data_IF_692388090458
#
_entry.id   IF_692388090458
#
_cell.length_a   1.000
_cell.length_b   1.000
_cell.length_c   1.000
_cell.angle_alpha   90.00
_cell.angle_beta   90.00
_cell.angle_gamma   90.00
#
_symmetry.space_group_name_H-M   'P 1'
#
loop_
_entity.id
_entity.type
_entity.pdbx_description
1 polymer ?
#
# COMPACT_ATOMS: atom_id res chain seq x y z
N UNK A 1 -12.59 2.81 -21.12
CA UNK A 1 -13.17 1.51 -20.37
C UNK A 1 -11.60 0.66 -20.70
N UNK A 2 -10.80 0.63 -19.33
CA UNK A 2 -9.63 0.03 -19.22
C UNK A 2 -9.59 -1.49 -19.74
N UNK A 3 -9.16 -1.83 -20.94
CA UNK A 3 -8.87 -3.36 -21.01
C UNK A 3 -8.48 -4.05 -20.33
N UNK A 4 -8.46 -5.44 -19.47
CA UNK A 4 -7.83 -6.25 -18.64
C UNK A 4 -7.58 -6.98 -19.52
N UNK A 5 -6.24 -7.37 -19.63
CA UNK A 5 -5.22 -8.64 -20.32
C UNK A 5 -6.16 -9.87 -19.49
N UNK A 6 -6.62 -9.83 -18.43
CA UNK A 6 -7.23 -11.17 -17.97
C UNK A 6 -7.97 -11.02 -16.54
N UNK A 7 -9.29 -11.42 -16.92
CA UNK A 7 -10.29 -11.60 -15.65
C UNK A 7 -9.79 -12.92 -14.96
N UNK A 8 -9.53 -12.53 -13.12
CA UNK A 8 -9.08 -13.32 -12.38
C UNK A 8 -9.54 -13.17 -10.85
N UNK A 9 -10.24 -13.53 -10.55
CA UNK A 9 -10.81 -13.84 -9.09
C UNK A 9 -9.49 -13.71 -8.02
N UNK A 10 -9.32 -12.56 -7.11
CA UNK A 10 -8.24 -12.75 -6.33
C UNK A 10 -7.95 -13.62 -5.12
N UNK A 11 -9.13 -14.50 -4.99
CA UNK A 11 -9.15 -14.99 -3.98
C UNK A 11 -8.61 -16.51 -4.49
N UNK A 12 -8.67 -16.93 -5.53
CA UNK A 12 -8.05 -17.77 -6.81
C UNK A 12 -7.14 -17.57 -8.39
N UNK A 13 -6.03 -16.64 -7.57
CA UNK A 13 -5.22 -16.53 -9.03
C UNK A 13 -4.82 -17.36 -10.02
N UNK A 14 -5.16 -17.59 -11.33
CA UNK A 14 -4.77 -18.81 -12.23
C UNK A 14 -2.81 -18.37 -11.92
N UNK A 15 -2.03 -17.86 -11.68
CA UNK A 15 -0.63 -18.02 -11.87
C UNK A 15 -0.14 -19.16 -10.96
N UNK A 16 0.96 -19.34 -11.12
CA UNK A 16 2.37 -20.39 -10.09
C UNK A 16 2.66 -19.60 -9.07
N UNK A 17 2.76 -20.09 -7.78
CA UNK A 17 3.36 -19.64 -7.10
C UNK A 17 4.83 -18.77 -7.79
N UNK A 18 4.86 -16.97 -6.63
CA UNK A 18 6.51 -16.86 -6.96
C UNK A 18 6.58 -16.39 -8.54
N UNK A 19 5.59 -15.98 -9.16
CA UNK A 19 5.22 -15.47 -10.97
C UNK A 19 5.72 -14.12 -10.86
N UNK A 20 5.44 -13.12 -9.73
CA UNK A 20 5.23 -11.80 -9.56
C UNK A 20 6.42 -11.23 -9.44
N UNK A 21 6.92 -10.09 -9.52
CA UNK A 21 8.24 -9.43 -8.82
C UNK A 21 7.55 -7.91 -8.25
N UNK A 22 6.63 -7.81 -8.94
CA UNK A 22 5.52 -6.46 -8.01
C UNK A 22 4.33 -6.58 -8.36
N UNK A 23 3.63 -6.30 -7.46
CA UNK A 23 1.99 -6.44 -6.90
C UNK A 23 1.75 -4.64 -6.53
N UNK A 24 0.27 -4.65 -7.28
CA UNK A 24 -0.30 -3.80 -7.49
C UNK A 24 -1.60 -3.69 -6.99
N UNK A 25 -2.40 -3.81 -5.86
CA UNK A 25 -3.73 -3.66 -5.71
C UNK A 25 -4.54 -2.95 -4.89
N UNK A 26 -4.99 -1.69 -5.81
CA UNK A 26 -5.61 -0.58 -5.04
C UNK A 26 -7.03 -0.84 -5.14
N UNK A 27 -7.57 -0.27 -4.14
CA UNK A 27 -9.08 -0.18 -3.75
C UNK A 27 -9.56 -1.41 -4.13
N UNK A 28 -9.15 -2.98 -3.83
CA UNK A 28 -9.75 -3.82 -3.93
C UNK A 28 -10.07 -4.56 -2.88
N UNK A 29 -9.54 -5.07 -2.18
CA UNK A 29 -9.50 -6.00 -0.99
C UNK A 29 -10.89 -5.56 0.04
N UNK A 30 -11.59 -4.62 -0.06
CA UNK A 30 -12.29 -3.79 0.87
C UNK A 30 -13.81 -4.09 -0.07
N UNK A 31 -13.67 -4.52 -1.40
CA UNK A 31 -14.82 -5.49 -1.69
C UNK A 31 -14.48 -7.16 -1.51
N UNK A 32 -13.76 -7.53 -1.25
CA UNK A 32 -13.39 -9.19 -1.87
C UNK A 32 -14.35 -9.66 -0.18
N UNK A 33 -15.19 -10.29 -0.01
CA UNK A 33 -15.67 -11.01 1.34
C UNK A 33 -14.62 -11.76 1.61
N UNK A 34 -13.87 -12.59 1.35
CA UNK A 34 -13.03 -13.37 2.30
C UNK A 34 -11.21 -12.78 1.60
N UNK A 35 -10.74 -11.78 2.31
CA UNK A 35 -9.74 -11.09 1.93
C UNK A 35 -9.17 -11.74 2.46
N UNK A 36 -8.80 -12.43 3.44
CA UNK A 36 -7.95 -13.25 3.95
C UNK A 36 -6.84 -14.15 2.77
N UNK A 37 -8.12 -14.65 2.26
CA UNK A 37 -7.77 -15.84 1.32
C UNK A 37 -6.70 -14.73 0.53
N UNK A 38 -7.59 -13.72 -0.42
CA UNK A 38 -6.84 -13.13 -1.24
C UNK A 38 -5.59 -12.77 -0.70
N UNK A 39 -5.27 -12.15 0.19
CA UNK A 39 -3.80 -11.87 0.77
C UNK A 39 -3.04 -12.92 0.96
N UNK A 40 -3.13 -14.46 1.01
CA UNK A 40 -2.67 -15.46 0.73
C UNK A 40 -2.32 -15.59 -0.53
N UNK A 41 -3.06 -15.65 -1.57
CA UNK A 41 -2.78 -15.72 -2.85
C UNK A 41 -1.67 -14.29 -3.62
N UNK A 42 -2.40 -13.33 -2.45
CA UNK A 42 -1.04 -12.36 -2.65
C UNK A 42 0.19 -12.64 -2.74
N UNK A 43 0.41 -13.15 -1.93
CA UNK A 43 1.80 -13.85 -0.95
C UNK A 43 2.59 -15.04 -2.58
N UNK A 44 1.59 -15.75 -2.11
CA UNK A 44 1.69 -16.90 -2.79
C UNK A 44 2.29 -16.42 -4.19
N UNK A 45 1.57 -15.60 -4.93
CA UNK A 45 1.88 -15.62 -6.33
C UNK A 45 3.25 -14.29 -6.84
N UNK A 46 3.50 -13.56 -5.22
CA UNK A 46 4.40 -12.72 -5.30
C UNK A 46 5.74 -13.99 -5.04
N UNK A 47 7.04 -13.46 -5.95
CA UNK A 47 8.49 -13.76 -5.38
C UNK A 47 8.75 -13.58 -4.19
N UNK A 48 10.10 -14.39 -3.38
CA UNK A 48 10.68 -14.14 -2.35
C UNK A 48 11.39 -12.92 -2.20
N UNK A 49 11.49 -11.57 -1.71
CA UNK A 49 12.00 -10.63 -2.26
C UNK A 49 11.12 -9.65 -3.17
N UNK A 50 10.18 -9.89 -4.04
CA UNK A 50 9.20 -9.00 -4.24
C UNK A 50 8.72 -8.06 -3.38
N UNK A 51 8.13 -7.44 -3.94
CA UNK A 51 7.24 -6.23 -3.19
C UNK A 51 5.97 -5.80 -3.73
N UNK A 52 5.30 -4.70 -3.16
CA UNK A 52 3.88 -4.72 -3.79
C UNK A 52 3.18 -3.34 -2.82
N UNK A 53 1.89 -2.37 -3.95
CA UNK A 53 1.37 -1.66 -3.13
C UNK A 53 -0.15 -2.77 -2.95
N UNK A 54 -0.58 -2.28 -1.91
CA UNK A 54 -1.73 -2.86 -0.98
C UNK A 54 -3.22 -1.55 -0.57
N UNK A 55 -3.46 -0.86 -1.71
CA UNK A 55 -3.99 0.80 -0.86
C UNK A 55 -5.94 0.34 -0.34
N UNK A 56 -5.71 0.71 0.33
CA UNK A 56 -7.55 0.47 0.81
C UNK A 56 -7.90 2.14 1.67
N UNK A 57 -8.95 1.70 2.13
CA UNK A 57 -9.46 3.10 2.63
C UNK A 57 -9.01 2.60 3.92
N UNK A 58 -7.81 3.35 4.39
CA UNK A 58 -7.14 2.50 5.96
C UNK A 58 -7.12 3.96 6.69
N UNK A 59 -7.65 3.55 8.03
CA UNK A 59 -7.52 4.42 9.43
C UNK A 59 -6.85 3.45 10.86
N UNK A 60 -5.43 4.12 10.57
CA UNK A 60 -4.73 2.74 11.92
C UNK A 60 -5.40 3.36 13.13
N UNK A 61 -6.01 4.25 13.40
CA UNK A 61 -6.68 5.17 14.71
C UNK A 61 -7.97 4.29 14.70
N UNK A 62 -8.49 3.83 14.08
CA UNK A 62 -10.02 3.13 14.45
C UNK A 62 -9.42 1.43 14.14
N UNK A 63 -10.58 0.46 14.84
CA UNK A 63 -10.97 -0.60 14.37
C UNK A 63 -11.70 -0.93 13.00
N UNK A 64 -11.11 -1.95 12.46
CA UNK A 64 -11.93 -2.49 11.27
C UNK A 64 -12.78 -2.64 11.62
N UNK A 65 -14.28 -2.22 10.64
CA UNK A 65 -15.66 -2.27 10.27
C UNK A 65 -16.18 -3.00 9.55
N UNK A 66 -16.15 -4.56 9.64
CA UNK A 66 -16.98 -5.40 9.16
C UNK A 66 -18.13 -6.23 9.63
N UNK A 67 -19.35 -6.41 8.66
CA UNK A 67 -20.46 -7.15 8.90
C UNK A 67 -21.22 -8.09 7.95
N UNK A 68 -20.73 -9.08 8.09
CA UNK A 68 -21.02 -10.76 6.48
C UNK A 68 -22.28 -10.35 6.66
N UNK A 69 -23.18 -9.60 7.67
CA UNK A 69 -25.03 -9.59 7.68
C UNK A 69 -25.69 -8.32 6.57
N UNK A 70 -24.78 -7.23 6.50
CA UNK A 70 -24.46 -6.17 5.59
C UNK A 70 -24.64 -6.48 4.23
N UNK A 71 -25.62 -6.47 3.65
CA UNK A 71 -26.26 -6.77 2.45
C UNK A 71 -26.95 -5.31 1.89
N UNK A 72 -27.10 -5.02 2.28
CA UNK A 72 -28.22 -3.77 1.73
C UNK A 72 -26.88 -2.95 0.98
N UNK A 73 -27.02 -2.48 -0.54
CA UNK A 73 -26.20 -1.18 -0.83
C UNK A 73 -26.18 0.26 -0.21
N UNK A 74 -26.95 0.71 0.80
CA UNK A 74 -27.08 1.99 1.33
C UNK A 74 -26.92 1.64 2.79
N UNK A 75 -26.93 0.25 3.37
CA UNK A 75 -26.37 0.69 4.95
C UNK A 75 -24.68 0.21 4.76
N UNK A 76 -24.78 -0.41 3.54
CA UNK A 76 -22.67 -0.97 3.14
C UNK A 76 -21.95 0.94 2.69
N UNK A 77 -22.92 1.89 2.09
CA UNK A 77 -22.73 3.18 1.66
C UNK A 77 -22.31 3.79 3.26
N UNK A 78 -23.49 3.53 4.09
CA UNK A 78 -23.48 4.02 5.13
C UNK A 78 -22.42 4.20 6.23
N UNK A 79 -22.10 2.12 6.70
CA UNK A 79 -21.12 1.38 7.11
C UNK A 79 -19.70 1.84 6.64
N UNK A 80 -19.48 1.72 5.14
CA UNK A 80 -18.23 1.27 5.08
C UNK A 80 -17.60 2.19 3.81
N UNK A 81 -18.66 3.10 4.04
CA UNK A 81 -18.68 4.10 3.00
C UNK A 81 -18.50 4.35 1.23
N UNK A 82 -18.45 3.02 0.68
CA UNK A 82 -19.48 3.17 -0.85
C UNK A 82 -20.60 1.49 -0.69
N UNK A 83 -21.15 1.39 -1.69
CA UNK A 83 -22.22 0.58 -1.66
C UNK A 83 -22.25 -0.84 -2.04
N UNK A 84 -20.64 -0.98 -2.52
CA UNK A 84 -19.97 -2.61 -2.88
C UNK A 84 -19.18 -2.48 -1.61
N UNK A 85 -18.49 -2.07 -0.85
CA UNK A 85 -17.68 -2.41 -0.09
C UNK A 85 -18.40 -3.42 0.80
N UNK A 86 -17.67 -4.10 1.94
CA UNK A 86 -18.07 -5.31 2.10
C UNK A 86 -17.12 -5.10 3.54
N UNK A 87 -16.30 -3.60 3.62
CA UNK A 87 -15.65 -3.45 5.14
C UNK A 87 -15.26 -2.38 4.85
N UNK A 88 -14.48 -1.78 6.15
CA UNK A 88 -13.81 -0.81 6.36
C UNK A 88 -12.28 -1.12 6.77
N UNK A 89 -11.45 -0.38 6.51
CA UNK A 89 -10.41 -1.13 7.03
C UNK A 89 -9.82 0.10 7.96
N UNK A 90 -9.24 -0.85 8.78
CA UNK A 90 -8.37 -0.05 10.30
C UNK A 90 -7.46 -0.59 10.69
N UNK A 91 -7.00 -0.16 12.25
CA UNK A 91 -5.49 -0.83 12.37
C UNK A 91 -5.37 -2.36 12.02
N UNK A 92 -6.65 -3.07 12.26
CA UNK A 92 -5.82 -4.69 11.79
C UNK A 92 -5.71 -5.23 10.44
N UNK A 93 -5.48 -4.02 9.01
CA UNK A 93 -5.54 -4.00 8.25
C UNK A 93 -3.81 -4.96 7.92
N UNK A 94 -3.14 -4.37 8.82
CA UNK A 94 -1.88 -4.43 8.37
C UNK A 94 -1.51 -5.45 9.34
N UNK A 95 -2.00 -6.15 10.39
CA UNK A 95 -1.89 -7.36 10.99
C UNK A 95 -2.47 -8.19 10.27
N UNK A 96 -3.43 -8.36 9.64
CA UNK A 96 -3.94 -9.24 8.30
C UNK A 96 -2.92 -9.66 7.43
N UNK A 97 -2.18 -8.66 6.88
CA UNK A 97 -1.18 -8.51 5.48
C UNK A 97 0.26 -9.22 6.25
N UNK A 98 0.12 -9.10 8.09
CA UNK A 98 1.45 -9.84 8.23
C UNK A 98 1.68 -11.23 8.59
N UNK A 99 0.12 -11.11 8.77
CA UNK A 99 -0.25 -13.06 8.90
C UNK A 99 -0.47 -13.61 7.57
N UNK A 100 -0.94 -12.92 6.79
CA UNK A 100 -0.48 -13.69 5.22
C UNK A 100 0.77 -13.87 5.00
N UNK A 101 1.63 -13.16 5.86
CA UNK A 101 3.44 -13.71 5.71
C UNK A 101 4.22 -12.57 4.93
N UNK A 102 3.16 -11.34 4.79
CA UNK A 102 4.70 -10.51 4.61
C UNK A 102 5.18 -9.46 5.81
N UNK A 103 6.64 -8.92 5.41
CA UNK A 103 6.80 -7.47 5.70
C UNK A 103 5.99 -6.36 5.35
N UNK A 104 5.24 -5.40 6.39
CA UNK A 104 4.24 -4.58 6.20
C UNK A 104 4.72 -3.22 6.62
N UNK A 105 5.19 -2.51 5.69
CA UNK A 105 5.30 -0.82 6.46
C UNK A 105 3.86 -0.07 5.64
N UNK A 106 4.26 1.23 6.09
CA UNK A 106 2.87 2.09 5.73
C UNK A 106 3.27 3.52 6.37
N UNK A 107 2.76 4.24 5.41
CA UNK A 107 3.34 5.75 6.08
C UNK A 107 2.16 6.69 4.76
N UNK A 108 2.46 7.58 5.36
CA UNK A 108 1.64 8.91 4.13
C UNK A 108 2.57 9.69 3.59
N UNK A 109 2.93 9.28 2.28
CA UNK A 109 3.98 9.73 0.97
C UNK A 109 3.61 11.43 0.85
N UNK A 110 2.30 11.74 0.65
CA UNK A 110 2.28 12.76 0.24
C UNK A 110 3.15 14.26 1.15
N UNK A 111 2.55 14.01 2.32
CA UNK A 111 3.31 14.76 3.80
C UNK A 111 4.90 14.81 3.28
N UNK A 112 5.64 13.95 2.66
CA UNK A 112 7.05 14.46 2.45
C UNK A 112 7.80 14.85 1.11
N UNK A 113 6.70 15.39 0.32
CA UNK A 113 6.55 16.21 -0.55
C UNK A 113 6.77 17.36 -0.11
N UNK A 114 8.02 18.52 -1.10
CA UNK A 114 7.62 19.76 -0.28
C UNK A 114 6.20 20.62 -1.08
N UNK A 115 6.27 21.69 -0.85
CA UNK A 115 5.78 23.24 -0.99
C UNK A 115 4.63 22.81 -2.27
N UNK A 116 3.32 22.31 -2.20
CA UNK A 116 2.26 22.41 -3.34
C UNK A 116 2.71 21.17 -4.30
N UNK A 117 3.86 20.61 -3.85
CA UNK A 117 3.75 19.07 -4.80
C UNK A 117 2.90 18.17 -4.55
N UNK A 118 2.31 17.90 -3.54
CA UNK A 118 1.25 16.84 -3.37
C UNK A 118 -0.24 17.58 -4.31
N UNK A 119 -0.70 18.83 -4.11
CA UNK A 119 -1.76 19.35 -4.75
C UNK A 119 -1.13 19.06 -6.47
N UNK A 120 -0.26 19.33 -6.78
CA UNK A 120 0.09 19.63 -8.33
C UNK A 120 -0.01 17.75 -8.89
N UNK A 121 0.24 17.23 -8.55
CA UNK A 121 0.07 15.84 -8.52
C UNK A 121 -1.20 15.29 -8.28
N UNK A 122 -2.20 15.92 -7.26
CA UNK A 122 -3.59 15.51 -7.28
C UNK A 122 -3.56 14.51 -5.99
N UNK A 123 -2.43 14.47 -5.24
CA UNK A 123 -2.21 13.42 -4.24
C UNK A 123 -2.79 13.71 -3.07
N UNK A 124 -3.48 12.78 -2.48
CA UNK A 124 -4.41 12.91 -0.81
C UNK A 124 -3.19 12.83 0.01
N UNK A 125 -3.16 14.03 1.13
CA UNK A 125 -1.99 14.11 2.04
C UNK A 125 -2.70 13.56 2.72
N UNK A 126 -3.37 12.90 3.19
CA UNK A 126 -4.49 11.69 4.27
C UNK A 126 -4.27 10.67 3.93
N UNK A 127 -4.24 9.91 2.68
CA UNK A 127 -3.80 8.71 2.19
C UNK A 127 -2.74 8.37 2.60
N UNK A 128 -2.65 6.76 3.11
CA UNK A 128 -1.50 5.68 3.56
C UNK A 128 -1.35 5.08 2.45
N UNK A 129 0.04 4.99 2.03
CA UNK A 129 0.90 3.79 1.07
C UNK A 129 1.05 3.14 2.38
N UNK A 130 0.72 2.08 1.61
CA UNK A 130 0.79 0.45 2.31
C UNK A 130 1.36 -0.08 1.16
N UNK A 131 2.98 -0.56 1.79
CA UNK A 131 3.89 -1.05 1.18
C UNK A 131 4.12 -2.81 1.75
N UNK A 132 4.15 -3.52 0.68
CA UNK A 132 4.39 -5.45 1.15
C UNK A 132 5.29 -6.12 0.83
N UNK A 133 6.24 -6.61 1.35
CA UNK A 133 7.35 -7.13 1.15
C UNK A 133 7.15 -8.82 0.95
N UNK A 134 7.19 -10.01 0.01
CA UNK A 134 7.52 -11.17 0.77
C UNK A 134 9.36 -11.58 1.11
N UNK A 135 9.41 -11.72 2.32
CA UNK A 135 10.76 -11.97 2.82
C UNK A 135 11.26 -13.24 1.89
N UNK A 136 12.54 -12.97 2.52
CA UNK A 136 13.59 -13.76 2.24
C UNK A 136 14.60 -13.53 3.24
N UNK A 137 15.40 -14.78 3.67
CA UNK A 137 15.77 -15.39 5.36
C UNK A 137 17.20 -14.68 5.11
N UNK A 138 17.72 -13.87 4.21
CA UNK A 138 19.09 -12.89 4.58
C UNK A 138 18.14 -11.10 4.70
N UNK A 139 17.25 -10.71 3.95
CA UNK A 139 16.76 -9.60 4.43
C UNK A 139 16.42 -9.11 5.34
N UNK A 140 17.09 -7.71 5.98
CA UNK A 140 16.30 -7.16 6.55
C UNK A 140 14.58 -6.69 6.52
N UNK A 141 13.94 -7.13 7.65
CA UNK A 141 12.35 -6.57 7.71
C UNK A 141 12.06 -5.30 7.06
N UNK A 142 11.36 -5.23 6.76
CA UNK A 142 10.57 -3.47 6.28
C UNK A 142 10.23 -2.92 7.75
N UNK A 143 10.89 -1.27 7.85
CA UNK A 143 10.06 -0.96 9.29
C UNK A 143 8.38 -0.82 8.49
N UNK A 144 8.43 -0.81 9.81
CA UNK A 144 6.93 -0.95 9.99
C UNK A 144 6.25 0.54 10.00
N UNK A 145 6.97 1.46 10.34
CA UNK A 145 6.50 3.00 9.47
C UNK A 145 7.41 3.25 8.48
N UNK A 146 7.14 3.77 7.30
CA UNK A 146 7.37 4.59 6.38
C UNK A 146 7.82 5.77 7.10
N UNK A 147 9.05 6.15 6.98
CA UNK A 147 9.88 7.52 6.92
C UNK A 147 10.39 7.84 5.66
N UNK A 148 9.50 9.04 4.76
CA UNK A 148 9.81 9.74 3.78
C UNK A 148 11.06 10.74 4.01
N UNK A 149 11.92 10.38 3.18
CA UNK A 149 12.73 11.91 3.82
C UNK A 149 12.76 12.95 2.63
N UNK A 150 11.98 14.30 3.32
CA UNK A 150 12.25 15.44 2.42
C UNK A 150 13.37 15.69 1.66
N UNK A 151 14.01 14.79 0.40
CA UNK A 151 15.57 15.33 0.00
C UNK A 151 15.18 15.24 -1.55
N UNK A 152 14.88 16.58 -2.02
CA UNK A 152 15.37 16.45 -3.80
C UNK A 152 16.61 15.99 -3.72
N UNK A 153 16.54 14.68 -4.91
CA UNK A 153 17.98 14.63 -5.31
C UNK A 153 18.88 15.44 -5.94
N UNK A 154 18.22 17.31 -5.82
CA UNK A 154 19.16 18.31 -5.91
C UNK A 154 20.06 19.01 -4.96
N UNK A 155 19.33 18.61 -3.85
CA UNK A 155 20.46 19.29 -2.28
C UNK A 155 22.23 18.77 -2.32
N UNK A 156 22.12 17.44 -2.84
CA UNK A 156 23.95 17.27 -2.79
C UNK A 156 24.78 17.95 -4.17
N UNK A 157 24.39 18.59 -4.71
CA UNK A 157 24.92 19.49 -5.88
C UNK A 157 25.90 20.98 -5.14
N UNK A 158 24.90 21.41 -3.92
CA UNK A 158 25.84 22.42 -3.74
C UNK A 158 26.54 22.43 -1.88
N UNK A 159 26.68 21.07 -2.17
CA UNK A 159 28.03 20.83 -0.99
C UNK A 159 29.44 20.30 -1.45
N UNK A 160 29.58 20.76 -2.95
CA UNK A 160 30.62 20.15 -3.09
C UNK A 160 31.55 21.83 -3.67
N UNK A 161 30.92 23.15 -3.95
CA UNK A 161 31.04 24.36 -4.20
C UNK A 161 31.23 25.35 -3.44
N UNK A 162 32.67 25.37 -2.78
CA UNK A 162 33.16 26.62 -2.03
C UNK A 162 34.30 25.96 -1.57
N UNK A 163 35.44 26.31 -2.24
CA UNK A 163 36.57 26.66 -2.40
C UNK A 163 36.75 27.70 -2.68
N UNK A 164 37.15 29.19 -1.95
CA UNK A 164 37.46 30.05 -2.21
C UNK A 164 38.91 30.28 -2.17
N UNK A 165 39.84 30.06 -3.32
CA UNK A 165 41.44 30.45 -3.17
C UNK A 165 41.61 31.68 -3.21
N UNK A 166 41.36 32.50 -2.39
CA UNK A 166 41.83 34.31 -2.05
C UNK A 166 43.64 34.06 -1.91
N UNK A 167 44.28 34.86 -3.24
CA UNK A 167 45.69 35.14 -3.26
C UNK A 167 45.61 36.62 -3.86
N UNK A 168 46.67 37.14 -3.42
CA UNK A 168 47.29 38.77 -4.06
C UNK A 168 46.79 39.68 -4.62
#
# INVERSE_FOLDING_TARGET
MMKSDVLADLTRLPWADDTFDVLMCNHVLEHIPDDLRAMDELFRVLRPGGWGLVLVPFSPSRPTSEDPTVTAPEDRQRLFGQADHVRRYGREYTDRLWKAGFDVSYGIYASSLGDGLAAYYGLDEAEYLIAIRKPIDQMPALPPKLEWRSGHPHDERDALGGTDAGAG
#
